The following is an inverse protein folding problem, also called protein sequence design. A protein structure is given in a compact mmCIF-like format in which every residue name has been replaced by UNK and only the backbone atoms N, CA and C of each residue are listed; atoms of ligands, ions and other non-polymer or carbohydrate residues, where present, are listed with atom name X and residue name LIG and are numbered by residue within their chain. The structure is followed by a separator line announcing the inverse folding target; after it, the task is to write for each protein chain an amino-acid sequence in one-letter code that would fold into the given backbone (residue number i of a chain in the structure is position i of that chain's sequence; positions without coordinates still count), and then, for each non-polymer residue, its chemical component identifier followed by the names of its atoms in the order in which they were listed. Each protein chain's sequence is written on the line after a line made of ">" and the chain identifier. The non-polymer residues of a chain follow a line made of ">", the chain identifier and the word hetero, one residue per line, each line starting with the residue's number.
data_IF_158955471280
#
_entry.id   IF_158955471280
#
_cell.length_a   1.000
_cell.length_b   1.000
_cell.length_c   1.000
_cell.angle_alpha   90.00
_cell.angle_beta   90.00
_cell.angle_gamma   90.00
#
_symmetry.space_group_name_H-M   'P 1'
#
loop_
_entity.id
_entity.type
_entity.pdbx_description
1 polymer ?
#
# COMPACT_ATOMS: atom_id res chain seq x y z
N UNK A 1 -7.12 36.48 12.90
CA UNK A 1 -6.24 36.11 12.87
C UNK A 1 -6.05 34.29 12.53
N UNK A 2 -5.49 33.86 11.79
CA UNK A 2 -6.05 32.46 11.51
C UNK A 2 -5.30 31.20 12.72
N UNK A 3 -5.94 30.62 13.06
CA UNK A 3 -5.86 29.66 14.04
C UNK A 3 -5.07 28.57 12.84
N UNK A 4 -3.67 28.35 12.90
CA UNK A 4 -3.30 27.52 12.40
C UNK A 4 -2.93 25.85 13.38
N UNK A 5 -4.21 24.96 12.94
CA UNK A 5 -4.48 24.00 13.60
C UNK A 5 -2.86 23.17 13.78
N UNK A 6 -2.34 23.09 14.51
CA UNK A 6 -1.43 21.98 14.57
C UNK A 6 -1.85 20.41 14.07
N UNK A 7 -1.27 19.86 13.16
CA UNK A 7 -1.99 18.54 12.92
C UNK A 7 -1.75 17.19 13.83
N UNK A 8 -2.52 17.37 14.43
CA UNK A 8 -2.06 15.96 16.12
C UNK A 8 -1.93 14.94 14.95
N UNK A 9 -0.62 14.15 14.95
CA UNK A 9 -0.50 13.02 14.52
C UNK A 9 -0.82 11.56 15.53
N UNK A 10 -2.15 11.35 14.80
CA UNK A 10 -2.76 10.12 14.68
C UNK A 10 -2.02 8.79 15.54
N UNK A 11 -1.65 8.28 16.38
CA UNK A 11 -1.23 7.04 16.28
C UNK A 11 -1.80 5.90 15.85
N UNK A 12 -2.74 6.43 14.83
CA UNK A 12 -3.37 5.39 13.68
C UNK A 12 -2.32 5.18 12.59
N UNK A 13 -1.64 3.33 12.43
CA UNK A 13 -1.42 3.00 11.15
C UNK A 13 -1.87 1.97 10.05
N UNK A 14 -1.75 2.06 8.96
CA UNK A 14 -2.34 1.51 8.19
C UNK A 14 -1.40 0.79 7.36
N UNK A 15 -1.07 -0.65 6.89
CA UNK A 15 -0.51 -1.68 6.22
C UNK A 15 -1.09 -1.46 4.69
N UNK A 16 -0.44 -1.09 3.80
CA UNK A 16 -0.88 -1.18 2.80
C UNK A 16 -0.24 -2.37 1.61
N UNK A 17 -0.75 -3.26 1.22
CA UNK A 17 -0.70 -4.42 0.67
C UNK A 17 -0.62 -4.05 -0.77
N UNK A 18 0.71 -3.84 -1.95
CA UNK A 18 0.00 -4.24 -2.96
C UNK A 18 1.55 -4.98 -3.68
N UNK A 19 0.82 -5.11 -4.83
CA UNK A 19 1.14 -6.30 -6.26
C UNK A 19 2.63 -6.11 -6.05
N UNK A 20 3.63 -6.84 -6.32
CA UNK A 20 4.83 -6.84 -6.89
C UNK A 20 4.95 -7.61 -8.08
N UNK A 21 4.35 -8.00 -8.83
CA UNK A 21 4.27 -8.89 -9.78
C UNK A 21 4.74 -8.02 -10.54
N UNK A 22 4.76 -7.20 -11.45
CA UNK A 22 4.68 -5.81 -12.64
C UNK A 22 6.37 -6.16 -12.72
N UNK A 23 6.86 -5.85 -13.90
CA UNK A 23 8.55 -5.97 -14.49
C UNK A 23 8.09 -4.73 -15.62
N UNK A 24 9.13 -4.19 -15.97
CA UNK A 24 9.38 -3.39 -17.09
C UNK A 24 8.81 -3.94 -18.49
N UNK A 25 9.10 -5.62 -18.61
CA UNK A 25 8.42 -6.26 -19.62
C UNK A 25 6.43 -6.26 -19.96
N UNK A 26 6.53 -6.16 -17.99
CA UNK A 26 4.79 -6.64 -18.09
C UNK A 26 4.10 -5.29 -16.70
N UNK A 27 4.26 -4.23 -17.51
CA UNK A 27 4.29 -3.48 -16.82
C UNK A 27 2.49 -3.11 -16.47
N UNK A 28 1.47 -4.04 -17.46
CA UNK A 28 0.17 -4.28 -16.70
C UNK A 28 -0.40 -5.06 -15.97
N UNK A 29 1.10 -6.06 -15.59
CA UNK A 29 0.78 -7.03 -14.72
C UNK A 29 1.08 -6.19 -12.96
N UNK A 30 1.52 -4.97 -13.02
CA UNK A 30 1.77 -4.23 -11.72
C UNK A 30 0.34 -3.89 -10.69
N UNK A 31 0.61 -3.60 -9.59
CA UNK A 31 -0.63 -3.02 -9.11
C UNK A 31 -1.14 -1.65 -9.85
N UNK A 32 -1.96 -1.02 -9.16
CA UNK A 32 -3.04 0.15 -10.13
C UNK A 32 -1.85 1.41 -8.96
N UNK A 33 -1.58 2.27 -9.60
CA UNK A 33 -0.40 3.71 -8.87
C UNK A 33 -1.65 4.05 -8.11
N UNK A 34 -2.60 4.64 -9.56
CA UNK A 34 -3.47 5.62 -9.20
C UNK A 34 -4.79 5.12 -7.64
N UNK A 35 -5.30 3.76 -7.76
CA UNK A 35 -5.74 3.72 -6.51
C UNK A 35 -4.67 3.77 -5.39
N UNK A 36 -3.53 3.32 -5.54
CA UNK A 36 -2.77 3.14 -4.24
C UNK A 36 -2.55 4.86 -4.23
N UNK A 37 -2.30 5.84 -5.17
CA UNK A 37 -1.97 7.29 -4.72
C UNK A 37 -2.81 7.48 -4.45
N UNK A 38 -3.93 7.34 -4.57
CA UNK A 38 -5.08 8.04 -4.14
C UNK A 38 -6.15 7.73 -2.78
N UNK A 39 -5.69 6.39 -2.35
CA UNK A 39 -5.50 5.68 -0.78
C UNK A 39 -4.61 6.20 0.07
N UNK A 40 -3.61 6.37 -0.54
CA UNK A 40 -1.89 7.39 0.85
C UNK A 40 -2.22 8.49 0.77
N UNK A 41 -2.30 9.01 0.20
CA UNK A 41 -3.01 10.74 0.29
C UNK A 41 -4.19 11.04 1.37
N UNK A 42 -4.96 9.88 0.93
CA UNK A 42 -6.48 10.35 1.92
C UNK A 42 -5.87 10.53 3.06
N UNK A 43 -5.22 9.10 2.86
CA UNK A 43 -4.80 8.77 4.85
C UNK A 43 -3.48 9.22 5.40
N UNK A 44 -2.71 9.90 4.90
CA UNK A 44 -1.40 10.49 5.04
C UNK A 44 -2.06 12.50 5.16
N UNK A 45 -3.16 12.83 5.03
CA UNK A 45 -3.55 13.63 5.03
C UNK A 45 -4.55 13.95 6.29
N UNK A 46 -4.96 12.83 6.45
CA UNK A 46 -5.59 12.79 7.73
C UNK A 46 -4.60 12.24 8.58
N UNK A 47 -3.81 12.21 8.81
CA UNK A 47 -2.44 12.16 9.96
C UNK A 47 -2.75 10.69 10.18
N UNK A 48 -2.58 10.05 9.58
CA UNK A 48 -2.27 8.35 9.47
C UNK A 48 -1.37 8.16 9.47
N UNK A 49 -0.20 7.28 9.82
CA UNK A 49 1.11 6.55 9.32
C UNK A 49 0.46 5.61 8.43
N UNK A 50 1.43 5.30 7.52
CA UNK A 50 0.93 4.33 6.19
C UNK A 50 2.52 3.50 5.84
N UNK A 51 2.57 2.21 6.19
CA UNK A 51 3.78 1.58 5.63
C UNK A 51 3.04 0.45 4.29
N UNK A 52 4.03 0.57 3.23
CA UNK A 52 3.64 -0.45 2.18
C UNK A 52 4.25 -1.76 2.23
N UNK A 53 3.45 -2.72 2.27
CA UNK A 53 4.07 -3.84 2.09
C UNK A 53 3.59 -5.00 0.33
N UNK A 54 4.94 -5.33 0.11
CA UNK A 54 4.64 -6.48 -0.78
C UNK A 54 4.97 -7.78 -0.79
N UNK A 55 4.50 -8.49 -1.26
CA UNK A 55 5.15 -10.22 -1.30
C UNK A 55 6.35 -10.82 -1.13
N UNK A 56 7.42 -10.10 -1.61
CA UNK A 56 8.72 -10.11 -2.12
C UNK A 56 9.57 -9.15 -1.18
N UNK A 57 8.99 -7.98 -0.82
CA UNK A 57 9.39 -6.89 0.00
C UNK A 57 10.11 -6.12 -1.34
N UNK A 58 11.17 -4.99 -0.88
CA UNK A 58 11.84 -4.53 -1.88
C UNK A 58 11.35 -3.42 -2.44
N UNK A 59 11.87 -3.23 -3.36
CA UNK A 59 11.69 -2.31 -5.23
C UNK A 59 10.55 -3.08 -5.46
N UNK A 60 9.85 -1.97 -6.06
CA UNK A 60 8.12 -2.51 -6.78
C UNK A 60 8.56 -1.80 -8.06
N UNK A 61 8.19 -2.28 -9.05
CA UNK A 61 7.47 -0.93 -10.45
C UNK A 61 6.94 0.55 -10.19
N UNK A 62 7.27 0.93 -10.71
CA UNK A 62 6.43 2.52 -10.26
C UNK A 62 6.61 2.62 -11.77
N UNK A 63 4.93 2.90 -12.74
CA UNK A 63 4.78 2.98 -13.37
C UNK A 63 4.95 4.45 -14.07
N UNK A 64 5.43 4.98 -14.49
CA UNK A 64 5.60 6.48 -15.25
C UNK A 64 4.80 6.22 -16.80
N UNK A 65 3.39 6.80 -16.32
CA UNK A 65 2.36 6.89 -17.34
C UNK A 65 1.44 7.68 -16.96
N UNK A 66 1.72 8.50 -15.90
CA UNK A 66 0.77 9.45 -15.20
C UNK A 66 1.45 10.62 -14.47
N UNK A 67 2.91 10.58 -14.51
CA UNK A 67 3.70 11.84 -13.61
C UNK A 67 2.76 13.37 -14.16
N UNK A 68 2.36 13.68 -15.36
CA UNK A 68 1.56 14.78 -15.58
C UNK A 68 0.41 15.17 -14.40
N UNK A 69 -0.06 14.56 -13.43
CA UNK A 69 -1.42 14.66 -12.82
C UNK A 69 -0.48 15.20 -11.26
N UNK A 70 -0.70 16.47 -10.39
CA UNK A 70 -0.41 16.51 -9.60
C UNK A 70 -0.16 15.79 -8.53
N UNK A 71 -1.36 14.64 -8.66
CA UNK A 71 -1.31 14.27 -7.20
C UNK A 71 -0.69 12.72 -7.29
N UNK A 72 -0.44 12.52 -8.31
CA UNK A 72 0.46 11.36 -8.88
C UNK A 72 2.21 11.79 -8.06
N UNK A 73 2.65 13.24 -8.60
CA UNK A 73 3.86 14.25 -8.05
C UNK A 73 3.51 13.89 -6.60
N UNK A 74 2.89 14.21 -6.39
CA UNK A 74 2.69 14.90 -4.35
C UNK A 74 2.85 13.60 -3.99
N UNK A 75 2.47 12.27 -4.59
CA UNK A 75 2.23 11.08 -3.92
C UNK A 75 3.93 10.29 -4.01
N UNK A 76 4.24 10.70 -5.04
CA UNK A 76 6.05 9.49 -5.59
C UNK A 76 6.78 10.55 -4.61
N UNK A 77 6.29 12.05 -4.45
CA UNK A 77 7.46 12.38 -3.38
C UNK A 77 7.28 11.85 -1.55
N UNK A 78 5.88 11.52 -1.62
CA UNK A 78 6.16 11.14 -0.05
C UNK A 78 6.38 9.47 0.26
N UNK A 79 6.18 8.67 -1.22
CA UNK A 79 6.25 7.80 -1.09
C UNK A 79 6.71 6.64 -1.81
N UNK A 80 8.23 7.39 -2.78
CA UNK A 80 8.85 6.49 -3.52
C UNK A 80 9.72 5.92 -2.88
N UNK A 81 10.42 6.24 -1.58
CA UNK A 81 11.51 5.37 -0.60
C UNK A 81 10.82 4.15 -0.49
N UNK A 82 9.42 4.43 0.36
CA UNK A 82 8.54 3.32 0.35
C UNK A 82 8.36 1.98 -0.65
N UNK A 83 7.97 2.29 -2.10
CA UNK A 83 7.90 1.65 -3.40
C UNK A 83 9.64 1.16 -3.36
N UNK A 84 10.32 2.06 -3.14
CA UNK A 84 11.57 1.49 -3.34
C UNK A 84 12.18 0.16 -2.46
N UNK A 85 11.24 0.29 -1.03
CA UNK A 85 11.94 -0.98 -0.13
C UNK A 85 10.53 -1.42 0.92
N UNK A 86 9.51 -1.61 -0.16
CA UNK A 86 8.38 -2.05 0.12
C UNK A 86 8.79 -3.40 1.45
N UNK A 87 7.92 -3.53 2.43
CA UNK A 87 8.25 -4.64 3.70
C UNK A 87 7.64 -5.64 3.26
N UNK A 88 8.19 -6.88 3.26
CA UNK A 88 7.71 -8.23 3.47
C UNK A 88 7.27 -8.64 4.09
N UNK A 89 6.19 -9.83 3.65
CA UNK A 89 5.30 -10.35 4.69
C UNK A 89 5.97 -10.98 6.31
N UNK A 90 6.85 -11.30 6.35
CA UNK A 90 7.79 -11.84 7.44
C UNK A 90 8.62 -10.58 8.22
N UNK A 91 8.46 -9.54 7.93
CA UNK A 91 9.01 -8.42 8.59
C UNK A 91 7.98 -7.33 9.08
N UNK A 92 6.59 -7.74 8.90
CA UNK A 92 5.89 -6.80 10.01
C UNK A 92 5.19 -8.02 10.65
N UNK A 93 5.17 -6.81 11.99
CA UNK A 93 4.36 -6.78 13.29
C UNK A 93 3.24 -6.56 13.04
N UNK A 94 2.32 -7.72 12.44
CA UNK A 94 0.97 -7.01 12.88
C UNK A 94 0.33 -6.00 14.06
N UNK A 95 0.70 -6.09 15.09
CA UNK A 95 0.38 -5.62 16.38
C UNK A 95 0.44 -3.82 16.48
N UNK A 96 1.85 -3.53 15.38
CA UNK A 96 1.83 -1.81 14.80
C UNK A 96 0.51 -1.03 14.21
N UNK A 97 -0.20 -1.90 13.53
CA UNK A 97 -1.51 -2.08 12.65
C UNK A 97 -2.62 -1.85 12.96
N UNK A 98 -3.79 -0.68 12.34
CA UNK A 98 -4.64 -0.74 13.06
C UNK A 98 -5.51 -1.53 11.76
N UNK A 99 -5.17 -1.20 10.34
CA UNK A 99 -5.76 -2.51 9.29
C UNK A 99 -4.99 -2.23 8.51
N UNK A 100 -5.57 -3.49 7.82
CA UNK A 100 -4.52 -3.54 6.54
C UNK A 100 -5.63 -3.42 5.02
N UNK A 101 -5.02 -2.68 4.26
CA UNK A 101 -5.57 -2.08 2.83
C UNK A 101 -5.02 -2.99 1.78
N UNK A 102 -5.66 -3.69 1.03
CA UNK A 102 -5.14 -4.00 -0.07
C UNK A 102 -5.66 -3.62 -1.47
N UNK A 103 -4.33 -2.90 -1.77
CA UNK A 103 -5.02 -2.16 -3.41
C UNK A 103 -4.48 -3.24 -4.33
N UNK A 104 -5.59 -2.80 -5.28
CA UNK A 104 -5.49 -3.29 -6.81
C UNK A 104 -4.42 -3.71 -7.69
N UNK A 105 -4.93 -3.49 -8.84
CA UNK A 105 -4.17 -3.73 -10.11
C UNK A 105 -4.50 -5.40 -10.69
N UNK A 106 -3.86 -5.37 -11.73
CA UNK A 106 -4.16 -6.88 -12.49
C UNK A 106 -2.88 -8.05 -11.75
N UNK A 107 -1.48 -7.19 -11.11
CA UNK A 107 -0.83 -8.32 -10.55
C UNK A 107 -1.02 -9.16 -9.13
N UNK A 108 -2.38 -7.70 -8.61
CA UNK A 108 -2.75 -8.48 -7.66
C UNK A 108 -3.59 -9.74 -7.66
N UNK A 109 -4.30 -10.24 -8.94
CA UNK A 109 -4.72 -11.73 -9.07
C UNK A 109 -3.87 -12.83 -9.21
N UNK A 110 -2.60 -12.31 -9.30
CA UNK A 110 -0.86 -13.45 -9.65
C UNK A 110 -0.37 -13.23 -8.24
N UNK A 111 -0.08 -12.30 -7.81
CA UNK A 111 1.20 -12.61 -6.48
C UNK A 111 0.43 -12.58 -5.23
N UNK A 112 -1.10 -11.93 -5.36
CA UNK A 112 -1.23 -11.82 -3.99
C UNK A 112 -1.63 -13.36 -3.11
N UNK A 113 -2.75 -13.84 -4.13
CA UNK A 113 -3.04 -15.32 -3.57
C UNK A 113 -2.19 -15.89 -3.79
N UNK A 114 -1.04 -16.01 -4.11
CA UNK A 114 -0.30 -17.25 -4.09
C UNK A 114 0.96 -17.53 -3.50
N UNK A 115 1.25 -16.15 -2.72
CA UNK A 115 2.33 -15.95 -2.02
C UNK A 115 1.57 -16.73 -0.43
N UNK A 116 2.67 -17.85 0.62
CA UNK A 116 2.07 -18.24 1.61
C UNK A 116 2.18 -17.11 2.43
N UNK A 117 3.20 -16.04 2.62
CA UNK A 117 3.44 -15.16 3.94
C UNK A 117 2.79 -14.20 4.16
N UNK A 118 2.10 -13.93 2.37
CA UNK A 118 0.96 -12.72 1.98
C UNK A 118 -0.61 -13.74 3.02
N UNK A 119 -0.48 -14.84 2.65
CA UNK A 119 -1.91 -15.75 3.27
C UNK A 119 -1.53 -15.60 4.38
N UNK A 120 -0.54 -16.00 5.23
CA UNK A 120 -0.39 -16.18 6.68
C UNK A 120 -0.18 -15.03 7.62
N UNK A 121 -0.43 -14.15 6.81
CA UNK A 121 -0.44 -12.63 7.40
C UNK A 121 -1.88 -11.73 7.54
N UNK A 122 -2.31 -12.03 5.99
CA UNK A 122 -4.08 -11.94 6.04
C UNK A 122 -4.82 -12.58 6.96
N UNK A 123 -4.58 -13.84 6.94
CA UNK A 123 -5.12 -15.16 8.23
C UNK A 123 -5.43 -14.03 9.76
N UNK A 124 -3.77 -13.88 9.95
CA UNK A 124 -3.36 -13.51 10.98
C UNK A 124 -4.44 -12.23 11.54
N UNK A 125 -4.24 -11.37 10.59
CA UNK A 125 -5.14 -9.92 10.47
C UNK A 125 -6.69 -10.54 10.94
N UNK A 126 -6.72 -11.35 9.87
CA UNK A 126 -8.26 -11.60 10.26
C UNK A 126 -8.68 -12.22 11.94
N UNK A 127 -7.88 -12.99 12.38
CA UNK A 127 -7.89 -13.41 13.64
C UNK A 127 -7.73 -12.79 14.27
N UNK A 128 -7.34 -11.66 14.47
CA UNK A 128 -6.84 -10.48 15.51
C UNK A 128 -7.92 -9.18 15.40
N UNK A 129 -9.45 -9.50 14.52
CA UNK A 129 -10.60 -8.92 14.36
C UNK A 129 -10.14 -7.75 13.83
N UNK A 130 -8.82 -7.16 12.69
CA UNK A 130 -8.01 -6.40 12.43
C UNK A 130 -9.17 -6.40 10.88
N UNK A 131 -9.56 -5.08 11.01
CA UNK A 131 -10.14 -4.19 9.76
C UNK A 131 -9.89 -4.47 8.65
N UNK A 132 -9.80 -4.69 7.03
CA UNK A 132 -9.33 -5.29 6.20
C UNK A 132 -10.11 -4.70 5.12
N UNK A 133 -9.63 -4.11 4.14
CA UNK A 133 -10.20 -3.16 3.24
C UNK A 133 -9.46 -3.42 1.59
N UNK A 134 -10.38 -3.57 0.78
CA UNK A 134 -9.88 -3.95 -0.65
C UNK A 134 -10.39 -3.20 -1.44
N UNK A 135 -9.70 -2.76 -2.57
CA UNK A 135 -10.38 -2.11 -3.87
C UNK A 135 -10.09 -2.89 -5.31
N UNK A 136 -10.95 -2.90 -6.13
CA UNK A 136 -10.83 -3.31 -7.42
C UNK A 136 -10.47 -5.04 -7.51
N UNK A 137 -9.29 -4.84 -8.53
CA UNK A 137 -8.91 -6.76 -7.62
C UNK A 137 -7.73 -6.85 -6.79
N UNK A 138 -8.10 -6.07 -5.67
CA UNK A 138 -6.92 -6.50 -4.45
C UNK A 138 -7.81 -7.62 -3.65
N UNK A 139 -9.56 -8.25 -3.68
CA UNK A 139 -10.21 -8.84 -2.96
C UNK A 139 -9.77 -10.63 -3.51
N UNK A 140 -8.66 -10.87 -4.54
CA UNK A 140 -8.14 -12.04 -5.34
C UNK A 140 -8.26 -13.19 -4.41
#
# INVERSE_FOLDING_TARGET
>A
MAQTASKESSDKRVLMLISSNGTEQTPELSYDLEELAQAYLVLYDNGIRIDIMSPKGGAVLVKNNKDDLAYIQRFKELALNQLENTLAPTDVDLSDYHAVFIIGGSGAMIDLPADAATQTLLRSAVNSDMTIAAVCHGPA
#
